data_IF_965303032867
#
_entry.id   IF_965303032867
#
_cell.length_a   1.000
_cell.length_b   1.000
_cell.length_c   1.000
_cell.angle_alpha   90.00
_cell.angle_beta   90.00
_cell.angle_gamma   90.00
#
_symmetry.space_group_name_H-M   'P 1'
#
loop_
_entity.id
_entity.type
_entity.pdbx_description
1 polymer ?
#
# COMPACT_ATOMS: atom_id res chain seq x y z
N UNK A 1 -43.01 33.67 5.45
CA UNK A 1 -41.97 32.38 4.37
C UNK A 1 -41.76 31.03 5.53
N UNK A 2 -42.98 30.04 4.88
CA UNK A 2 -42.78 28.91 5.48
C UNK A 2 -41.26 28.19 4.74
N UNK A 3 -40.75 27.66 6.50
CA UNK A 3 -39.95 26.97 6.31
C UNK A 3 -40.13 25.50 6.11
N UNK A 4 -39.69 24.64 4.99
CA UNK A 4 -39.83 23.33 4.47
C UNK A 4 -39.46 22.35 5.72
N UNK A 5 -40.73 21.54 6.38
CA UNK A 5 -40.27 20.98 7.28
C UNK A 5 -39.43 19.70 6.94
N UNK A 6 -38.00 19.24 7.57
CA UNK A 6 -37.32 18.20 7.04
C UNK A 6 -37.70 16.81 6.52
N UNK A 7 -38.84 16.28 6.28
CA UNK A 7 -39.79 15.84 6.25
C UNK A 7 -39.75 15.91 4.27
N UNK A 8 -40.37 17.32 4.05
CA UNK A 8 -40.81 18.12 3.13
C UNK A 8 -39.67 18.16 2.26
N UNK A 9 -38.40 18.44 2.56
CA UNK A 9 -37.01 18.32 2.09
C UNK A 9 -36.28 17.29 1.66
N UNK A 10 -36.96 16.16 2.48
CA UNK A 10 -35.99 14.91 2.46
C UNK A 10 -36.72 13.80 0.93
N UNK A 11 -38.18 14.40 1.02
CA UNK A 11 -38.79 14.05 -0.36
C UNK A 11 -38.78 14.76 -1.62
N UNK A 12 -38.48 16.31 -1.40
CA UNK A 12 -37.84 16.39 -2.43
C UNK A 12 -36.79 15.89 -3.14
N UNK A 13 -35.77 15.90 -1.79
CA UNK A 13 -34.73 15.17 -2.55
C UNK A 13 -34.57 13.91 -3.18
N UNK A 14 -35.38 13.54 -2.88
CA UNK A 14 -35.52 11.94 -3.06
C UNK A 14 -36.03 11.80 -4.75
N UNK A 15 -37.09 12.70 -4.78
CA UNK A 15 -37.84 13.21 -6.34
C UNK A 15 -36.43 13.77 -7.30
N UNK A 16 -35.82 14.44 -7.10
CA UNK A 16 -34.61 14.78 -7.93
C UNK A 16 -33.82 13.42 -7.71
N UNK A 17 -33.28 12.80 -7.31
CA UNK A 17 -32.50 11.43 -6.84
C UNK A 17 -33.63 10.88 -8.03
N UNK A 18 -34.64 10.64 -8.13
CA UNK A 18 -34.99 9.44 -8.96
C UNK A 18 -35.15 10.16 -9.69
N UNK A 19 -35.39 11.14 -10.41
CA UNK A 19 -35.27 11.84 -11.37
C UNK A 19 -34.54 11.28 -12.65
N UNK A 20 -34.67 11.26 -14.51
CA UNK A 20 -33.92 10.81 -15.02
C UNK A 20 -32.85 12.19 -15.56
N UNK A 21 -32.75 13.02 -14.90
CA UNK A 21 -32.46 14.07 -15.47
C UNK A 21 -30.88 14.64 -15.63
N UNK A 22 -30.12 14.81 -16.59
CA UNK A 22 -28.83 14.86 -16.78
C UNK A 22 -27.78 16.11 -16.43
N UNK A 23 -28.69 16.73 -15.70
CA UNK A 23 -27.58 17.92 -14.85
C UNK A 23 -27.19 17.14 -13.86
N UNK A 24 -25.88 16.81 -14.02
CA UNK A 24 -24.86 15.88 -12.99
C UNK A 24 -24.77 16.80 -11.50
N UNK A 25 -24.99 18.04 -11.62
CA UNK A 25 -24.27 18.96 -10.17
C UNK A 25 -25.58 19.21 -9.45
N UNK A 26 -26.86 18.95 -10.06
CA UNK A 26 -28.08 18.93 -9.56
C UNK A 26 -28.51 17.62 -8.72
N UNK A 27 -28.26 16.68 -9.62
CA UNK A 27 -28.03 15.30 -9.22
C UNK A 27 -27.17 15.21 -7.94
N UNK A 28 -26.04 15.41 -7.96
CA UNK A 28 -25.18 15.24 -6.60
C UNK A 28 -25.35 16.25 -5.07
N UNK A 29 -25.97 17.59 -5.49
CA UNK A 29 -26.70 18.08 -4.50
C UNK A 29 -27.46 17.66 -4.04
N UNK A 30 -28.91 16.88 -4.51
CA UNK A 30 -29.94 16.21 -4.37
C UNK A 30 -29.49 15.10 -3.28
N UNK A 31 -27.95 14.69 -4.08
CA UNK A 31 -27.68 12.99 -2.97
C UNK A 31 -27.53 13.83 -1.99
N UNK A 32 -26.17 14.99 -1.84
CA UNK A 32 -25.81 15.07 -1.07
C UNK A 32 -26.90 15.44 0.47
N UNK A 33 -28.06 16.43 -0.34
CA UNK A 33 -28.79 17.06 0.90
C UNK A 33 -29.85 15.56 1.38
N UNK A 34 -29.54 14.46 0.44
CA UNK A 34 -30.62 13.47 0.96
C UNK A 34 -29.44 12.47 2.32
N UNK A 35 -28.18 12.80 1.70
CA UNK A 35 -27.43 11.77 3.01
C UNK A 35 -27.39 12.99 4.33
N UNK A 36 -26.99 14.34 3.73
CA UNK A 36 -27.49 15.22 5.33
C UNK A 36 -28.46 14.84 6.35
N UNK A 37 -29.91 14.64 5.38
CA UNK A 37 -30.57 14.48 6.04
C UNK A 37 -30.87 13.46 6.96
N UNK A 38 -30.79 12.52 6.01
CA UNK A 38 -30.43 10.73 6.73
C UNK A 38 -29.39 10.86 7.90
N UNK A 39 -28.19 11.58 7.81
CA UNK A 39 -27.47 11.86 8.90
C UNK A 39 -27.87 12.12 10.13
N UNK A 40 -28.72 13.12 9.58
CA UNK A 40 -29.20 14.06 10.97
C UNK A 40 -30.46 13.83 11.37
N UNK A 41 -31.63 12.45 11.02
CA UNK A 41 -32.14 12.31 11.23
C UNK A 41 -32.18 10.62 12.09
N UNK A 42 -30.89 10.01 11.51
CA UNK A 42 -30.05 8.62 12.43
C UNK A 42 -29.45 9.01 13.41
N UNK A 43 -28.80 9.85 13.87
CA UNK A 43 -27.38 10.31 14.45
C UNK A 43 -26.40 9.51 14.52
N UNK A 44 -25.58 9.62 15.55
CA UNK A 44 -24.34 9.17 15.44
C UNK A 44 -24.19 7.86 16.01
N UNK A 45 -25.40 7.72 16.96
CA UNK A 45 -25.36 6.38 17.83
C UNK A 45 -26.65 5.63 18.06
N UNK A 46 -27.20 4.95 16.40
CA UNK A 46 -28.22 4.23 16.23
C UNK A 46 -28.09 2.69 15.96
N UNK A 47 -27.61 2.19 17.01
CA UNK A 47 -27.51 0.56 16.87
C UNK A 47 -28.76 -0.18 16.35
N UNK A 48 -29.66 1.06 16.08
CA UNK A 48 -31.18 0.85 15.44
C UNK A 48 -31.13 0.81 14.14
N UNK A 49 -30.20 1.42 12.97
CA UNK A 49 -29.80 1.54 11.79
C UNK A 49 -30.08 1.13 10.94
N UNK A 50 -30.21 -0.28 10.58
CA UNK A 50 -30.61 -1.29 9.15
C UNK A 50 -32.28 -0.86 9.41
N UNK A 51 -32.96 -1.10 10.40
CA UNK A 51 -34.44 -1.43 10.00
C UNK A 51 -34.57 0.28 9.41
N UNK A 52 -34.11 1.27 10.14
CA UNK A 52 -34.46 2.68 9.77
C UNK A 52 -34.51 2.78 8.85
N UNK A 53 -33.29 2.63 7.52
CA UNK A 53 -33.19 2.64 6.47
C UNK A 53 -33.70 2.03 5.83
N UNK A 54 -34.25 0.76 5.72
CA UNK A 54 -34.98 -0.49 4.82
C UNK A 54 -36.53 0.92 4.89
N UNK A 55 -37.23 0.71 6.04
CA UNK A 55 -38.55 1.78 6.21
C UNK A 55 -38.51 3.11 5.29
N UNK A 56 -37.27 3.57 5.69
CA UNK A 56 -37.27 4.82 5.08
C UNK A 56 -37.22 5.28 3.57
N UNK A 57 -35.85 3.88 3.12
CA UNK A 57 -36.05 3.48 1.52
C UNK A 57 -37.69 3.02 0.99
N UNK A 58 -38.42 2.46 1.73
CA UNK A 58 -39.92 1.97 1.35
C UNK A 58 -40.57 3.34 0.94
N UNK A 59 -40.68 4.45 2.30
CA UNK A 59 -41.05 5.69 2.08
C UNK A 59 -40.96 6.21 1.19
N UNK A 60 -39.59 6.88 0.57
CA UNK A 60 -39.28 6.98 -0.71
C UNK A 60 -39.55 6.74 -2.09
N UNK A 61 -39.70 5.57 -1.92
CA UNK A 61 -39.22 4.66 -2.95
C UNK A 61 -38.39 4.50 -3.74
N UNK A 62 -37.06 4.54 -3.02
CA UNK A 62 -35.75 4.51 -3.36
C UNK A 62 -35.48 3.20 -2.51
N UNK A 63 -34.22 2.41 -3.61
CA UNK A 63 -33.60 1.36 -3.25
C UNK A 63 -32.48 1.51 -1.89
N UNK A 64 -32.38 0.85 -0.75
CA UNK A 64 -32.21 0.89 0.32
C UNK A 64 -30.35 1.00 0.16
N UNK A 65 -29.81 0.94 -1.17
CA UNK A 65 -28.24 1.05 -1.37
C UNK A 65 -28.14 2.51 -2.10
N UNK A 66 -29.23 2.98 -2.34
CA UNK A 66 -29.07 4.63 -2.62
C UNK A 66 -29.47 5.65 -1.22
N UNK A 67 -30.25 5.28 -0.25
CA UNK A 67 -29.60 5.96 1.02
C UNK A 67 -28.49 5.53 1.14
N UNK A 68 -27.66 4.85 1.61
CA UNK A 68 -26.85 4.11 1.82
C UNK A 68 -25.29 4.95 1.08
N UNK A 69 -25.59 5.20 0.01
CA UNK A 69 -24.54 6.29 -1.34
C UNK A 69 -24.54 7.20 -0.83
N UNK A 70 -25.92 7.74 -0.48
CA UNK A 70 -25.75 9.37 -0.34
C UNK A 70 -25.69 9.48 1.19
N UNK A 71 -25.80 9.16 1.90
CA UNK A 71 -25.11 8.84 3.38
C UNK A 71 -24.02 9.22 3.42
N UNK A 72 -23.26 7.79 2.97
CA UNK A 72 -21.23 8.02 2.68
C UNK A 72 -21.19 9.16 1.72
N UNK A 73 -21.73 9.72 0.70
CA UNK A 73 -21.46 10.94 0.41
C UNK A 73 -21.36 12.25 1.04
N UNK A 74 -22.41 12.19 2.11
CA UNK A 74 -22.40 13.65 2.84
C UNK A 74 -21.33 13.73 3.90
N UNK A 75 -21.00 12.06 4.36
CA UNK A 75 -19.66 12.05 5.78
C UNK A 75 -18.19 12.18 5.22
N UNK A 76 -18.48 11.51 3.64
CA UNK A 76 -16.82 11.65 3.08
C UNK A 76 -16.44 13.16 2.34
N UNK A 77 -17.47 13.90 2.00
CA UNK A 77 -17.50 14.94 1.20
C UNK A 77 -18.66 15.80 1.81
N UNK A 78 -18.50 16.35 3.37
CA UNK A 78 -19.65 17.65 3.92
C UNK A 78 -19.49 18.92 3.49
N UNK A 79 -18.29 19.36 3.21
CA UNK A 79 -18.61 20.83 2.29
C UNK A 79 -18.82 21.10 1.06
N UNK A 80 -19.77 21.34 0.52
CA UNK A 80 -20.57 22.07 -0.88
C UNK A 80 -19.41 22.45 -1.82
N UNK A 81 -18.81 23.43 -0.93
CA UNK A 81 -17.48 23.37 -1.74
C UNK A 81 -16.43 22.99 -2.20
N UNK A 82 -16.10 21.39 -1.66
CA UNK A 82 -15.61 20.98 -1.89
C UNK A 82 -15.72 19.43 -2.97
N UNK A 83 -16.96 19.67 -3.83
CA UNK A 83 -17.38 18.89 -4.79
C UNK A 83 -18.38 19.75 -6.13
N UNK A 84 -18.28 21.02 -5.64
CA UNK A 84 -18.71 21.47 -6.56
C UNK A 84 -18.04 21.71 -7.77
N UNK A 85 -19.46 21.90 -9.23
CA UNK A 85 -18.77 21.17 -10.45
C UNK A 85 -18.64 20.43 -11.03
N UNK A 86 -18.32 19.26 -10.12
CA UNK A 86 -18.55 17.83 -10.11
C UNK A 86 -19.81 16.89 -10.20
N UNK A 87 -20.29 15.93 -11.16
CA UNK A 87 -21.19 15.22 -11.37
C UNK A 87 -21.41 14.38 -10.71
N UNK A 88 -22.78 14.11 -10.05
CA UNK A 88 -23.25 12.72 -8.87
C UNK A 88 -21.86 11.29 -9.38
N UNK A 89 -21.73 11.30 -10.75
CA UNK A 89 -20.90 9.98 -11.50
C UNK A 89 -19.37 10.14 -10.63
N UNK A 90 -18.68 11.74 -10.73
CA UNK A 90 -17.66 11.81 -9.56
C UNK A 90 -17.08 11.28 -8.43
N UNK A 91 -18.81 12.28 -7.49
CA UNK A 91 -18.80 12.13 -6.33
C UNK A 91 -19.14 10.77 -5.93
N UNK A 92 -19.94 10.30 -6.53
CA UNK A 92 -19.63 8.44 -6.00
C UNK A 92 -17.94 7.80 -6.32
N UNK A 93 -17.41 8.15 -7.35
CA UNK A 93 -16.13 7.66 -7.03
C UNK A 93 -15.13 7.80 -6.02
N UNK A 94 -15.07 9.16 -5.71
CA UNK A 94 -14.39 9.99 -4.73
C UNK A 94 -15.14 9.56 -3.10
N UNK A 95 -16.40 9.51 -2.90
CA UNK A 95 -16.90 8.81 -1.66
C UNK A 95 -16.23 7.23 -1.61
N UNK A 96 -15.66 6.35 -2.66
CA UNK A 96 -15.44 4.95 -1.98
C UNK A 96 -14.02 5.10 -1.60
N UNK A 97 -13.19 6.38 -1.84
CA UNK A 97 -12.17 6.15 -1.35
C UNK A 97 -11.56 6.71 0.41
N UNK A 98 -11.38 5.37 1.13
CA UNK A 98 -10.94 5.17 2.49
C UNK A 98 -10.12 6.21 2.82
N UNK A 99 -9.49 6.80 2.52
CA UNK A 99 -7.87 7.54 2.71
C UNK A 99 -8.31 9.19 2.22
N UNK A 100 -7.84 9.77 3.39
CA UNK A 100 -8.51 11.34 3.22
C UNK A 100 -7.35 12.49 1.89
N UNK A 101 -6.33 11.77 2.28
CA UNK A 101 -4.99 11.98 1.52
C UNK A 101 -5.69 12.13 -0.07
N UNK A 102 -5.58 10.88 -0.40
CA UNK A 102 -6.54 10.04 -2.05
C UNK A 102 -7.66 10.69 -2.30
N UNK A 103 -8.60 10.86 -1.35
CA UNK A 103 -9.49 11.48 -1.59
C UNK A 103 -9.38 13.14 -2.31
N UNK A 104 -8.78 14.03 -1.47
CA UNK A 104 -7.85 15.29 -1.65
C UNK A 104 -7.37 15.48 -3.19
N UNK A 105 -6.58 14.84 -3.17
CA UNK A 105 -5.38 14.73 -4.07
C UNK A 105 -6.24 14.66 -5.40
N UNK A 106 -7.20 13.38 -5.73
CA UNK A 106 -7.40 13.12 -6.83
C UNK A 106 -8.77 13.75 -7.04
N UNK A 107 -9.80 14.77 -6.18
CA UNK A 107 -10.53 15.44 -6.26
C UNK A 107 -10.32 17.17 -7.05
N UNK A 108 -8.85 17.19 -6.31
CA UNK A 108 -8.30 18.42 -7.08
C UNK A 108 -7.78 18.41 -8.18
N UNK A 109 -6.83 17.17 -8.49
CA UNK A 109 -6.37 16.89 -9.95
C UNK A 109 -7.55 16.97 -10.80
N UNK A 110 -9.00 16.08 -10.46
CA UNK A 110 -9.99 16.10 -10.86
C UNK A 110 -11.05 17.69 -11.70
N UNK A 111 -10.54 18.15 -10.87
CA UNK A 111 -11.21 19.76 -10.84
C UNK A 111 -10.14 20.58 -12.03
N UNK A 112 -8.99 20.20 -11.50
CA UNK A 112 -7.98 21.22 -12.18
C UNK A 112 -8.04 20.58 -13.85
N UNK A 113 -7.81 19.52 -13.86
CA UNK A 113 -8.05 18.42 -15.30
C UNK A 113 -9.18 18.11 -16.02
N UNK A 114 -10.22 18.94 -15.72
CA UNK A 114 -11.54 18.12 -16.15
C UNK A 114 -11.76 16.91 -16.20
N UNK A 115 -10.79 15.80 -15.52
CA UNK A 115 -11.44 14.21 -15.81
C UNK A 115 -12.41 13.99 -16.29
N UNK A 116 -12.88 13.24 -17.10
CA UNK A 116 -14.06 12.03 -17.32
C UNK A 116 -14.21 11.14 -15.85
N UNK A 117 -15.01 10.80 -15.79
CA UNK A 117 -15.35 9.48 -14.98
C UNK A 117 -14.76 8.50 -15.05
N UNK A 118 -14.07 8.05 -16.39
CA UNK A 118 -13.56 6.68 -16.41
C UNK A 118 -11.93 7.06 -16.27
N UNK A 119 -11.47 8.40 -16.26
CA UNK A 119 -9.60 8.69 -16.08
C UNK A 119 -9.81 8.81 -14.69
N UNK A 120 -10.97 9.11 -13.92
CA UNK A 120 -11.05 9.68 -12.41
C UNK A 120 -10.99 7.93 -11.68
N UNK A 121 -12.00 6.80 -12.50
CA UNK A 121 -11.93 5.96 -12.41
C UNK A 121 -10.53 4.80 -12.57
N UNK A 122 -9.64 5.11 -13.51
CA UNK A 122 -8.61 4.31 -13.48
C UNK A 122 -7.42 5.14 -12.71
N UNK A 123 -7.25 6.38 -11.71
CA UNK A 123 -6.83 6.96 -11.15
C UNK A 123 -7.06 6.15 -9.62
N UNK A 124 -8.39 6.22 -9.40
CA UNK A 124 -8.69 5.35 -8.23
C UNK A 124 -8.45 3.99 -8.19
N UNK A 125 -8.16 3.03 -9.37
CA UNK A 125 -7.71 1.51 -9.60
C UNK A 125 -6.23 1.82 -9.26
N UNK A 126 -5.48 3.22 -9.78
CA UNK A 126 -4.55 3.11 -9.71
C UNK A 126 -3.65 3.11 -8.11
N UNK A 127 -4.54 4.03 -7.37
CA UNK A 127 -4.25 4.36 -5.82
C UNK A 127 -4.67 3.09 -5.36
N UNK A 128 -5.83 2.40 -5.54
CA UNK A 128 -5.89 1.19 -5.10
C UNK A 128 -5.20 0.20 -5.40
N UNK A 129 -4.10 0.39 -6.15
CA UNK A 129 -3.20 -0.72 -6.67
C UNK A 129 -2.09 -0.18 -5.63
N UNK A 130 -1.75 1.33 -5.51
CA UNK A 130 -0.73 1.20 -4.92
C UNK A 130 -0.85 1.83 -3.31
N UNK A 131 -2.05 1.85 -2.74
CA UNK A 131 -2.17 1.79 -1.75
C UNK A 131 -2.79 1.00 -1.05
N UNK A 132 -3.25 -0.47 -1.32
CA UNK A 132 -2.97 -1.84 -1.32
C UNK A 132 -1.85 -2.26 -0.89
N UNK A 133 -0.91 -1.44 -0.77
CA UNK A 133 0.49 -2.51 -0.04
C UNK A 133 0.39 -1.85 1.46
N UNK A 134 -0.17 -3.28 1.86
CA UNK A 134 -0.18 -3.59 2.77
C UNK A 134 0.73 -3.84 3.33
N UNK A 135 2.25 -3.63 4.59
CA UNK A 135 3.07 -3.67 5.10
C UNK A 135 3.38 -4.92 5.11
N UNK A 136 3.95 -5.68 3.77
CA UNK A 136 4.01 -7.24 3.64
C UNK A 136 5.74 -7.52 3.94
N UNK A 137 6.32 -7.37 5.71
CA UNK A 137 7.24 -8.10 6.12
C UNK A 137 7.23 -9.37 5.43
N UNK A 138 8.84 -8.93 5.02
CA UNK A 138 9.20 -10.52 4.60
C UNK A 138 10.01 -10.61 5.56
N UNK A 139 10.84 -12.26 5.49
CA UNK A 139 11.46 -12.85 6.43
C UNK A 139 12.81 -12.67 6.18
N UNK A 140 13.63 -12.05 6.75
CA UNK A 140 15.00 -11.96 6.16
C UNK A 140 15.41 -13.12 6.11
N UNK A 141 16.64 -13.32 4.79
CA UNK A 141 17.17 -14.49 4.55
C UNK A 141 16.36 -15.77 4.59
N UNK A 142 15.33 -15.40 3.43
CA UNK A 142 14.59 -15.81 2.77
C UNK A 142 14.82 -15.79 1.49
N UNK A 143 14.82 -16.68 0.72
CA UNK A 143 15.11 -16.68 -0.60
C UNK A 143 14.31 -17.59 -1.68
N UNK A 144 14.86 -17.70 -3.52
CA UNK A 144 13.48 -19.13 -4.08
C UNK A 144 14.96 -19.37 -4.16
N UNK A 145 14.50 -20.89 -3.58
CA UNK A 145 15.64 -22.05 -4.16
C UNK A 145 15.05 -22.79 -5.95
N UNK A 146 15.75 -22.42 -6.45
CA UNK A 146 15.90 -23.18 -8.20
C UNK A 146 16.05 -24.22 -8.08
N UNK A 147 15.42 -25.23 -8.07
CA UNK A 147 15.61 -26.77 -8.34
C UNK A 147 16.15 -27.21 -10.06
N UNK A 148 17.46 -27.95 -10.00
CA UNK A 148 18.04 -28.01 -11.26
C UNK A 148 19.45 -29.53 -10.52
N UNK A 149 20.36 -29.52 -11.55
CA UNK A 149 21.21 -30.71 -11.68
C UNK A 149 22.38 -30.15 -10.58
N UNK A 150 22.09 -28.21 -10.99
CA UNK A 150 23.34 -27.60 -9.31
C UNK A 150 22.01 -26.66 -9.14
N UNK A 151 21.62 -27.19 -7.66
CA UNK A 151 20.46 -25.94 -7.27
C UNK A 151 21.27 -24.58 -6.52
N UNK A 152 20.20 -23.66 -7.50
CA UNK A 152 20.53 -22.25 -7.08
C UNK A 152 19.67 -21.30 -6.44
N UNK A 153 20.30 -20.42 -5.17
CA UNK A 153 19.54 -19.52 -4.57
C UNK A 153 19.15 -17.95 -5.51
N UNK A 154 18.18 -17.73 -5.61
CA UNK A 154 18.11 -16.54 -6.30
C UNK A 154 18.21 -15.46 -4.88
N UNK A 155 18.65 -14.59 -5.48
CA UNK A 155 19.09 -13.90 -4.25
C UNK A 155 18.70 -12.41 -4.64
N UNK A 156 17.44 -12.35 -5.35
CA UNK A 156 17.11 -10.85 -6.47
C UNK A 156 18.31 -10.08 -6.90
N UNK A 157 18.21 -9.40 -7.53
CA UNK A 157 18.72 -8.46 -8.27
C UNK A 157 19.64 -8.84 -9.65
N UNK A 158 18.59 -10.30 -9.90
CA UNK A 158 18.96 -10.82 -10.95
C UNK A 158 20.17 -11.95 -10.43
N UNK A 159 21.03 -11.89 -9.36
CA UNK A 159 21.60 -12.57 -8.98
C UNK A 159 21.17 -14.15 -8.08
N UNK A 160 22.43 -14.80 -8.96
CA UNK A 160 21.98 -16.15 -8.42
C UNK A 160 22.95 -16.85 -7.79
N UNK A 161 23.15 -18.00 -6.82
CA UNK A 161 23.92 -18.19 -6.16
C UNK A 161 24.22 -19.96 -5.81
N UNK A 162 24.85 -20.51 -6.42
CA UNK A 162 25.25 -22.35 -6.14
C UNK A 162 24.56 -22.27 -4.63
N UNK A 163 23.75 -23.32 -4.62
CA UNK A 163 23.99 -23.89 -2.72
C UNK A 163 25.16 -24.03 -2.62
N UNK A 164 26.07 -24.80 -3.53
CA UNK A 164 27.47 -25.65 -2.94
C UNK A 164 27.71 -24.24 -2.65
N UNK A 165 28.45 -23.29 -2.79
CA UNK A 165 28.92 -21.91 -2.26
C UNK A 165 28.32 -21.77 -0.86
N UNK A 166 27.01 -22.08 -0.26
CA UNK A 166 27.16 -21.48 1.24
C UNK A 166 28.01 -22.57 1.82
N UNK A 167 29.16 -23.04 1.41
CA UNK A 167 29.49 -23.78 2.61
C UNK A 167 29.31 -25.67 3.05
N UNK A 168 29.86 -26.11 3.69
CA UNK A 168 28.72 -27.33 4.52
C UNK A 168 27.20 -26.85 4.63
N UNK A 169 26.66 -28.11 4.47
CA UNK A 169 24.78 -27.91 4.48
C UNK A 169 24.48 -29.22 5.41
N UNK A 170 23.08 -29.04 5.69
CA UNK A 170 23.01 -29.85 7.09
C UNK A 170 22.51 -31.02 6.05
N UNK A 171 22.39 -31.85 6.55
CA UNK A 171 21.54 -33.51 5.76
C UNK A 171 20.18 -33.20 5.34
N UNK A 172 19.89 -32.32 6.17
CA UNK A 172 18.31 -31.77 6.09
C UNK A 172 18.42 -31.09 4.69
N UNK A 173 19.21 -30.22 4.42
CA UNK A 173 19.27 -29.56 3.23
C UNK A 173 19.62 -30.97 2.05
N UNK A 174 20.50 -31.19 2.44
CA UNK A 174 20.70 -32.27 1.25
C UNK A 174 19.84 -32.93 0.93
N UNK A 175 18.96 -33.83 2.01
CA UNK A 175 17.58 -34.69 1.84
C UNK A 175 16.80 -33.54 0.70
N UNK A 176 16.35 -32.12 1.10
CA UNK A 176 15.93 -31.22 0.67
C UNK A 176 16.30 -31.12 -0.87
N UNK A 177 17.19 -31.06 -0.84
CA UNK A 177 17.31 -30.71 -2.51
C UNK A 177 17.96 -31.92 -3.69
N UNK A 178 17.73 -33.42 -3.04
CA UNK A 178 17.35 -34.66 -3.67
C UNK A 178 16.21 -34.60 -3.72
N UNK A 179 15.04 -34.03 -2.96
CA UNK A 179 13.67 -34.57 -2.89
C UNK A 179 12.77 -33.35 -3.66
N UNK A 180 13.30 -32.32 -3.90
CA UNK A 180 12.85 -30.83 -4.25
C UNK A 180 12.90 -31.19 -5.47
N UNK A 181 12.00 -31.14 -6.54
CA UNK A 181 11.62 -30.98 -8.05
C UNK A 181 10.88 -29.60 -8.50
N UNK A 182 10.41 -28.86 -7.66
CA UNK A 182 10.33 -27.52 -7.61
C UNK A 182 10.60 -26.45 -7.30
N UNK A 183 10.09 -25.25 -7.52
CA UNK A 183 10.84 -24.10 -6.65
C UNK A 183 9.96 -23.53 -5.34
N UNK A 184 10.97 -23.77 -4.49
CA UNK A 184 10.25 -23.19 -2.73
C UNK A 184 10.86 -22.08 -2.40
N UNK A 185 10.77 -21.53 -1.56
CA UNK A 185 10.91 -20.33 -0.40
C UNK A 185 11.91 -20.99 0.91
N UNK A 186 13.18 -20.40 0.53
CA UNK A 186 13.72 -21.33 1.50
C UNK A 186 14.27 -19.87 2.65
N UNK A 187 14.48 -20.59 4.06
CA UNK A 187 14.90 -19.75 4.96
C UNK A 187 16.15 -20.49 4.96
N UNK A 188 17.63 -19.65 5.42
CA UNK A 188 18.60 -19.80 5.65
C UNK A 188 18.84 -19.90 6.77
N UNK A 189 19.34 -20.41 7.69
CA UNK A 189 19.60 -20.85 9.02
C UNK A 189 20.46 -21.70 9.50
N UNK A 190 22.00 -20.97 10.11
CA UNK A 190 22.98 -21.37 10.84
C UNK A 190 22.65 -22.67 11.39
N UNK A 191 23.36 -23.99 11.38
CA UNK A 191 23.31 -24.94 12.29
C UNK A 191 24.79 -25.59 12.61
N UNK A 192 24.90 -26.45 13.65
CA UNK A 192 26.36 -27.35 14.00
C UNK A 192 26.40 -28.30 12.59
N UNK A 193 25.97 -28.22 11.99
CA UNK A 193 26.31 -29.30 10.61
C UNK A 193 26.33 -28.46 9.39
N UNK A 194 26.52 -27.30 9.63
CA UNK A 194 26.34 -25.98 8.16
C UNK A 194 25.06 -25.54 8.29
N UNK A 195 24.59 -25.32 7.01
CA UNK A 195 23.63 -24.21 6.80
C UNK A 195 22.45 -25.11 6.37
N UNK A 196 21.69 -24.55 6.81
CA UNK A 196 20.03 -25.36 7.18
C UNK A 196 19.11 -24.57 6.00
N UNK A 197 18.96 -24.96 5.05
CA UNK A 197 17.85 -24.41 4.04
C UNK A 197 16.21 -24.59 4.63
N UNK A 198 15.46 -24.08 4.96
CA UNK A 198 14.33 -24.25 5.74
C UNK A 198 13.36 -23.99 5.04
N UNK A 199 12.49 -24.79 4.78
CA UNK A 199 11.05 -24.61 3.71
C UNK A 199 10.15 -23.44 4.72
N UNK A 200 9.98 -22.67 3.66
CA UNK A 200 8.84 -21.62 4.29
C UNK A 200 8.07 -22.22 3.87
N UNK A 201 6.61 -22.50 4.65
CA UNK A 201 5.18 -22.26 4.10
C UNK A 201 4.03 -21.63 4.43
N UNK A 202 3.11 -21.24 3.35
CA UNK A 202 1.97 -19.82 3.19
C UNK A 202 2.74 -19.29 2.33
N UNK A 203 3.39 -19.44 1.58
CA UNK A 203 4.58 -18.33 0.73
C UNK A 203 3.59 -17.31 0.11
N UNK A 204 1.84 -17.70 -0.64
CA UNK A 204 1.28 -16.67 -1.18
C UNK A 204 1.15 -15.40 -0.88
N UNK A 205 1.16 -15.20 0.58
CA UNK A 205 1.19 -13.76 0.93
C UNK A 205 2.79 -12.95 1.13
N UNK A 206 4.05 -13.49 1.26
CA UNK A 206 5.25 -13.15 1.38
C UNK A 206 5.97 -12.69 0.48
N UNK A 207 6.84 -11.52 1.02
CA UNK A 207 7.74 -10.46 -0.25
C UNK A 207 9.22 -11.60 -0.07
N UNK A 208 9.41 -12.11 -1.11
CA UNK A 208 10.04 -13.01 -1.94
C UNK A 208 11.61 -12.39 -1.19
N UNK A 209 11.78 -11.05 -1.13
CA UNK A 209 13.45 -10.76 -0.29
C UNK A 209 13.23 -9.69 0.45
N UNK A 210 13.84 -9.90 1.54
CA UNK A 210 14.20 -8.74 2.56
C UNK A 210 15.31 -8.62 2.87
N UNK A 211 16.44 -7.58 3.40
CA UNK A 211 17.74 -7.83 3.29
C UNK A 211 17.71 -6.32 4.48
N UNK A 212 18.87 -6.75 5.00
CA UNK A 212 18.85 -5.50 6.51
C UNK A 212 19.77 -4.54 5.06
N UNK A 213 19.52 -3.24 5.79
CA UNK A 213 20.41 -2.04 5.25
C UNK A 213 20.87 -1.02 5.80
N UNK A 214 22.19 -1.28 6.26
CA UNK A 214 23.15 -1.14 6.88
C UNK A 214 24.13 0.33 5.82
N UNK A 215 24.67 1.40 6.84
CA UNK A 215 25.60 2.47 6.52
C UNK A 215 23.90 3.92 5.42
N UNK A 216 22.66 3.20 6.09
CA UNK A 216 21.87 4.51 5.25
C UNK A 216 22.44 6.05 5.82
N UNK A 217 22.31 6.23 4.51
CA UNK A 217 22.65 8.35 4.67
C UNK A 217 21.99 8.89 3.73
N UNK A 218 21.23 9.56 4.35
CA UNK A 218 20.29 10.72 3.82
C UNK A 218 21.42 11.79 2.64
N UNK A 219 20.87 11.68 1.43
CA UNK A 219 21.67 12.27 0.45
C UNK A 219 20.76 13.54 -0.11
N UNK A 220 19.13 13.67 0.28
CA UNK A 220 18.58 14.61 0.21
C UNK A 220 16.96 15.12 1.22
N UNK A 221 16.55 15.71 1.03
CA UNK A 221 15.04 15.03 1.27
C UNK A 221 14.25 14.20 1.37
N UNK A 222 14.17 13.35 0.43
CA UNK A 222 13.95 12.15 -0.69
C UNK A 222 14.71 11.00 -1.16
N UNK A 223 16.00 11.27 -0.79
CA UNK A 223 17.03 10.23 -1.37
C UNK A 223 17.94 10.15 -0.27
N UNK A 224 18.10 8.69 0.11
CA UNK A 224 18.90 7.74 0.35
C UNK A 224 20.09 6.87 -0.03
N UNK A 225 21.31 6.25 0.59
CA UNK A 225 21.70 5.50 -0.18
C UNK A 225 22.41 4.87 0.85
N UNK A 226 22.78 3.19 1.16
CA UNK A 226 22.64 2.51 1.99
C UNK A 226 23.21 0.96 1.47
N UNK A 227 23.73 0.03 2.16
CA UNK A 227 24.28 -1.53 1.89
C UNK A 227 23.07 -2.68 2.01
N UNK A 228 22.44 -3.01 0.97
CA UNK A 228 21.37 -4.27 1.01
C UNK A 228 22.93 -5.50 1.55
N UNK A 229 22.60 -5.65 2.72
CA UNK A 229 23.59 -7.43 3.01
C UNK A 229 22.39 -8.36 2.43
N UNK A 230 23.30 -8.97 1.36
CA UNK A 230 22.48 -10.32 0.30
C UNK A 230 22.47 -11.33 0.93
N UNK A 231 23.28 -11.17 1.52
CA UNK A 231 24.03 -12.68 2.02
C UNK A 231 23.80 -12.57 4.13
N UNK A 232 23.60 -13.79 4.79
CA UNK A 232 23.79 -13.24 6.40
C UNK A 232 25.38 -13.07 6.39
N UNK A 233 25.68 -12.92 7.99
CA UNK A 233 27.03 -12.63 7.84
C UNK A 233 27.89 -13.99 8.04
N UNK A 234 27.09 -14.98 8.14
CA UNK A 234 27.76 -16.36 8.42
C UNK A 234 27.81 -16.95 6.57
N UNK A 235 27.82 -16.57 6.36
CA UNK A 235 27.95 -16.86 5.03
C UNK A 235 29.08 -16.34 4.14
N UNK A 236 30.17 -17.10 3.68
CA UNK A 236 30.94 -16.21 3.24
C UNK A 236 31.34 -16.75 1.44
N UNK A 237 31.58 -16.06 0.00
CA UNK A 237 31.98 -14.28 0.65
C UNK A 237 30.88 -13.52 1.08
N UNK A 238 30.79 -12.63 1.91
CA UNK A 238 30.04 -11.27 2.04
C UNK A 238 29.18 -10.94 0.85
N UNK A 239 28.28 -11.30 0.61
CA UNK A 239 27.66 -10.28 -0.93
C UNK A 239 26.89 -9.55 -0.53
N UNK A 240 27.08 -7.88 -0.69
CA UNK A 240 26.84 -6.74 -0.74
C UNK A 240 25.95 -5.92 -2.29
N UNK A 241 24.94 -4.97 -2.41
CA UNK A 241 24.48 -4.32 -2.84
C UNK A 241 24.18 -3.36 -2.25
N UNK A 242 24.85 -2.47 -2.99
CA UNK A 242 25.01 -1.00 -2.37
C UNK A 242 23.74 -0.20 -3.68
N UNK A 243 23.20 0.61 -3.00
CA UNK A 243 21.71 1.15 -3.22
C UNK A 243 21.46 2.54 -2.63
N UNK A 244 20.89 3.31 -4.10
CA UNK A 244 20.01 4.55 -3.70
C UNK A 244 18.50 4.41 -3.85
N UNK A 245 18.00 5.21 -2.70
CA UNK A 245 16.66 5.13 -2.81
C UNK A 245 16.03 6.07 -3.22
N UNK A 246 15.14 6.33 -3.86
CA UNK A 246 14.48 7.87 -4.01
C UNK A 246 12.82 7.23 -2.97
N UNK A 247 12.75 7.99 -1.85
CA UNK A 247 11.69 8.06 -1.42
C UNK A 247 10.34 8.47 -1.86
N UNK A 248 9.14 8.14 -2.25
CA UNK A 248 7.80 8.26 -2.81
C UNK A 248 6.91 8.41 -1.47
N UNK A 249 5.85 9.79 -1.56
CA UNK A 249 4.68 9.60 -0.69
C UNK A 249 5.40 10.89 0.49
N UNK A 250 6.32 11.03 0.93
CA UNK A 250 6.79 11.93 1.85
C UNK A 250 6.81 13.40 1.13
N UNK A 251 5.82 13.99 1.33
CA UNK A 251 5.45 15.55 1.09
C UNK A 251 6.70 16.51 2.11
N UNK A 252 7.15 16.79 0.97
CA UNK A 252 8.25 18.47 1.54
C UNK A 252 7.92 18.98 2.33
N UNK A 253 8.03 18.90 3.73
CA UNK A 253 7.87 20.21 4.29
C UNK A 253 8.44 21.55 3.76
N UNK A 254 8.00 22.82 3.71
CA UNK A 254 7.80 23.69 2.95
C UNK A 254 9.61 24.31 2.93
N UNK A 255 10.22 23.20 3.43
CA UNK A 255 11.90 23.80 4.06
C UNK A 255 12.68 23.04 3.81
N UNK A 256 13.61 22.69 2.88
CA UNK A 256 15.14 21.68 2.49
C UNK A 256 15.12 20.63 3.51
N UNK A 257 15.54 21.65 4.68
CA UNK A 257 16.38 21.25 6.03
C UNK A 257 14.97 20.65 7.50
N UNK A 258 13.61 20.42 6.83
CA UNK A 258 12.72 19.97 7.33
C UNK A 258 12.59 18.84 6.67
N UNK A 259 12.60 18.64 5.38
CA UNK A 259 12.67 17.21 4.99
C UNK A 259 14.35 15.97 5.37
N UNK A 260 15.32 16.63 5.41
CA UNK A 260 16.66 16.10 5.47
C UNK A 260 16.11 15.72 7.21
N UNK A 261 15.92 16.51 8.32
CA UNK A 261 15.77 16.19 9.56
C UNK A 261 14.79 15.31 9.58
N UNK A 262 13.84 15.23 9.17
CA UNK A 262 13.25 13.48 9.30
C UNK A 262 13.66 12.61 8.84
N UNK A 263 14.03 12.60 7.67
CA UNK A 263 14.76 11.61 7.29
C UNK A 263 16.07 10.72 8.05
N UNK A 264 16.60 11.42 8.30
CA UNK A 264 17.55 11.63 9.14
C UNK A 264 16.80 10.73 11.00
N UNK A 265 16.14 11.09 11.45
CA UNK A 265 15.33 11.28 12.36
C UNK A 265 15.05 9.32 12.35
N UNK A 266 14.37 9.29 11.03
CA UNK A 266 13.99 7.44 10.59
C UNK A 266 15.40 7.11 10.67
N UNK A 267 16.63 7.10 10.18
CA UNK A 267 17.62 6.48 9.92
C UNK A 267 18.23 6.44 11.56
N UNK A 268 18.37 7.04 12.61
CA UNK A 268 18.90 7.19 13.59
C UNK A 268 18.00 6.04 14.35
N UNK A 269 19.05 5.14 14.73
CA UNK A 269 18.53 4.22 15.73
C UNK A 269 18.05 2.46 15.22
N UNK A 270 17.42 2.69 13.66
CA UNK A 270 16.42 1.87 14.11
C UNK A 270 17.44 0.93 12.22
N UNK A 271 17.15 -0.28 12.82
CA UNK A 271 17.72 -1.45 11.45
C UNK A 271 16.66 -1.45 10.33
N UNK A 272 17.07 -0.51 9.79
CA UNK A 272 15.78 -0.59 8.13
C UNK A 272 16.33 -2.32 7.37
N UNK A 273 14.68 -2.93 7.07
CA UNK A 273 15.42 -3.43 5.87
C UNK A 273 14.74 -3.25 4.44
N UNK A 274 14.87 -3.97 3.42
CA UNK A 274 14.31 -3.60 2.26
C UNK A 274 13.80 -4.85 1.89
N UNK A 275 12.19 -4.51 1.40
CA UNK A 275 11.71 -5.53 0.98
C UNK A 275 11.25 -5.30 -0.60
N UNK A 276 11.45 -6.20 -1.57
CA UNK A 276 11.40 -6.64 -3.02
C UNK A 276 10.16 -7.57 -3.07
N UNK A 277 9.22 -7.31 -4.13
CA UNK A 277 8.10 -8.36 -4.74
C UNK A 277 8.92 -9.13 -6.04
N UNK A 278 9.71 -8.49 -6.85
CA UNK A 278 9.94 -8.97 -8.17
C UNK A 278 11.88 -9.51 -7.89
N UNK A 279 12.01 -10.76 -8.65
CA UNK A 279 13.87 -11.16 -9.20
C UNK A 279 13.71 -9.93 -9.91
N UNK A 280 14.47 -8.86 -9.82
CA UNK A 280 15.08 -7.93 -10.29
C UNK A 280 15.50 -6.90 -9.77
N UNK A 281 15.64 -5.43 -10.05
CA UNK A 281 15.94 -4.16 -9.61
C UNK A 281 14.99 -3.82 -8.49
N UNK A 282 15.16 -3.44 -7.72
CA UNK A 282 14.04 -3.03 -6.82
C UNK A 282 13.19 -1.85 -6.93
N UNK A 283 11.97 -2.09 -7.97
CA UNK A 283 11.41 -0.93 -8.30
C UNK A 283 10.57 -0.56 -7.01
N UNK A 284 10.18 -0.99 -6.14
CA UNK A 284 8.93 -0.79 -5.32
C UNK A 284 9.63 -1.84 -4.05
N UNK A 285 10.53 -0.30 -2.59
CA UNK A 285 11.31 -1.21 -1.17
C UNK A 285 9.85 -0.27 -0.67
N UNK A 286 10.09 -1.52 0.47
CA UNK A 286 9.09 -1.11 1.74
C UNK A 286 10.67 -1.09 2.75
N UNK A 287 10.71 0.08 3.64
CA UNK A 287 11.62 0.45 4.32
C UNK A 287 11.11 0.37 5.85
N UNK A 288 11.48 -0.38 6.77
CA UNK A 288 11.08 -0.03 8.32
C UNK A 288 11.75 -0.43 9.48
N UNK A 289 11.46 -0.25 10.59
CA UNK A 289 12.43 -0.48 11.76
C UNK A 289 12.13 -2.01 11.77
N UNK A 290 12.97 -2.93 12.87
CA UNK A 290 13.00 -3.73 12.68
C UNK A 290 12.94 -4.42 14.44
N UNK A 291 12.26 -3.56 15.05
CA UNK A 291 11.95 -4.21 16.54
C UNK A 291 10.60 -5.03 16.40
N UNK A 292 11.10 -6.31 16.94
CA UNK A 292 10.35 -7.36 16.66
C UNK A 292 9.20 -7.95 17.70
N UNK A 293 8.02 -6.67 18.13
CA UNK A 293 6.70 -6.64 18.72
C UNK A 293 6.00 -5.59 19.63
N UNK A 294 6.63 -4.14 18.82
CA UNK A 294 5.57 -3.10 18.28
C UNK A 294 5.92 -2.94 16.79
N UNK A 295 4.33 -3.07 16.17
CA UNK A 295 4.14 -2.08 14.79
C UNK A 295 4.14 -0.74 14.67
N UNK A 296 5.46 0.08 15.07
CA UNK A 296 5.77 1.48 15.03
C UNK A 296 5.86 1.41 13.64
N UNK A 297 4.98 1.27 12.35
CA UNK A 297 5.24 1.29 10.83
C UNK A 297 5.68 2.96 10.77
N UNK A 298 6.46 3.43 10.55
CA UNK A 298 6.53 4.75 9.29
C UNK A 298 7.18 3.39 8.11
N UNK A 299 6.24 3.06 7.30
CA UNK A 299 6.39 2.55 6.32
C UNK A 299 6.98 3.77 4.97
N UNK A 300 7.86 3.68 4.42
CA UNK A 300 8.75 4.96 3.28
C UNK A 300 8.67 4.18 2.21
N UNK A 301 8.04 3.85 1.44
CA UNK A 301 7.89 3.14 -0.35
C UNK A 301 8.91 4.49 -1.15
N UNK A 302 9.95 3.61 -1.49
CA UNK A 302 11.16 3.97 -2.18
C UNK A 302 11.20 3.06 -3.56
N UNK A 303 11.60 3.93 -4.68
CA UNK A 303 12.30 3.36 -5.89
C UNK A 303 13.61 2.97 -5.85
N UNK A 304 14.36 2.26 -5.88
CA UNK A 304 15.51 1.86 -5.45
C UNK A 304 16.67 1.36 -7.28
N UNK A 305 17.44 2.49 -7.16
CA UNK A 305 18.53 1.98 -8.41
C UNK A 305 19.92 1.50 -8.10
N UNK A 306 20.41 0.48 -7.93
CA UNK A 306 21.37 0.04 -7.72
C UNK A 306 22.65 0.89 -8.02
N UNK A 307 23.57 1.30 -8.12
CA UNK A 307 24.74 2.38 -7.60
C UNK A 307 26.12 1.73 -8.62
N UNK A 308 25.96 0.70 -8.24
CA UNK A 308 27.55 -0.17 -9.02
C UNK A 308 27.60 -1.55 -9.12
N UNK A 309 28.40 -2.05 -9.83
CA UNK A 309 28.47 -3.57 -9.42
C UNK A 309 28.44 -4.62 -8.31
N UNK A 310 28.80 -5.58 -8.07
CA UNK A 310 28.61 -6.41 -6.72
C UNK A 310 29.82 -5.93 -6.14
N UNK A 311 29.80 -5.60 -4.83
CA UNK A 311 30.52 -5.45 -3.94
C UNK A 311 30.75 -7.08 -3.22
N UNK A 312 32.14 -7.79 -3.55
CA UNK A 312 32.48 -9.18 -2.66
C UNK A 312 32.39 -10.24 -3.43
N UNK A 313 31.72 -9.92 -4.63
CA UNK A 313 32.51 -11.34 -5.89
C UNK A 313 33.69 -11.03 -6.47
N UNK A 314 34.09 -12.06 -5.99
CA UNK A 314 35.82 -12.65 -6.19
C UNK A 314 35.12 -12.70 -7.89
N UNK A 315 35.83 -12.47 -8.73
CA UNK A 315 36.21 -12.34 -10.40
C UNK A 315 35.89 -14.05 -10.81
#
# INVERSE_FOLDING_TARGET
MRVATAEEQLVAAAQIVNSQSDQGERKARAYWELGRLIHEQLGPRSGYGQDSIGSLAQRLHLHTRTLYRARRFYLRLPNLTTWSGLAWSHCRVLATLTRDDDLLRLLDQTRAHRWSVRHLQAQVRQCEKSSALTPRRGRPWTYQLLPGHAPTLDLGFHLHMSVASLGPISDRTQRLLDTTGSRLLVELSPTPQGIDLRPVWGAAHQRLYAYPLRDAQALSAHQLTGVAQLLPQFVEPQLEQRLRLTLRGIVPASTDDGGRGRLKALLQGRRLAITVDHPGPPADVDLFGHDDSTAEAQQVIAEGHHLNSLIGAAP
#
